data_IF_784337798437
#
_entry.id   IF_784337798437
#
_cell.length_a   1.000
_cell.length_b   1.000
_cell.length_c   1.000
_cell.angle_alpha   90.00
_cell.angle_beta   90.00
_cell.angle_gamma   90.00
#
_symmetry.space_group_name_H-M   'P 1'
#
loop_
_entity.id
_entity.type
_entity.pdbx_description
1 polymer ?
#
# COMPACT_ATOMS: atom_id res chain seq x y z
N UNK A 1 -24.29 7.84 13.22
CA UNK A 1 -23.60 6.75 13.72
C UNK A 1 -22.28 6.93 15.07
N UNK A 2 -22.33 5.89 15.38
CA UNK A 2 -21.51 5.78 16.23
C UNK A 2 -20.29 5.83 16.70
N UNK A 3 -19.56 6.70 16.80
CA UNK A 3 -17.74 6.92 16.68
C UNK A 3 -17.13 5.57 16.18
N UNK A 4 -17.55 4.13 16.88
CA UNK A 4 -16.77 2.72 16.74
C UNK A 4 -17.15 2.17 15.36
N UNK A 5 -18.28 2.34 14.83
CA UNK A 5 -19.25 2.09 13.50
C UNK A 5 -18.07 2.73 12.47
N UNK A 6 -17.41 4.33 12.55
CA UNK A 6 -17.14 4.66 12.03
C UNK A 6 -15.83 4.56 11.42
N UNK A 7 -14.99 3.92 12.73
CA UNK A 7 -13.66 3.19 12.50
C UNK A 7 -13.37 2.26 11.74
N UNK A 8 -14.51 1.44 12.40
CA UNK A 8 -14.23 -0.08 11.48
C UNK A 8 -14.59 0.21 9.94
N UNK A 9 -15.36 1.18 9.67
CA UNK A 9 -16.11 1.39 8.18
C UNK A 9 -14.29 2.10 7.50
N UNK A 10 -13.85 2.97 8.13
CA UNK A 10 -12.20 3.23 7.80
C UNK A 10 -11.58 2.36 7.68
N UNK A 11 -11.28 1.70 8.31
CA UNK A 11 -10.33 0.39 8.32
C UNK A 11 -10.80 -0.72 7.04
N UNK A 12 -11.84 -0.76 6.77
CA UNK A 12 -12.13 -1.33 6.04
C UNK A 12 -11.70 -0.99 4.87
N UNK A 13 -12.26 0.28 4.63
CA UNK A 13 -11.35 0.91 3.20
C UNK A 13 -10.33 1.29 3.19
N UNK A 14 -9.43 1.16 3.97
CA UNK A 14 -7.66 0.84 4.06
C UNK A 14 -7.66 0.06 3.36
N UNK A 15 -7.86 -1.51 4.11
CA UNK A 15 -7.96 -2.80 4.25
C UNK A 15 -8.18 -2.65 2.09
N UNK A 16 -9.36 -2.18 1.54
CA UNK A 16 -9.90 -2.24 -0.06
C UNK A 16 -8.96 -1.50 -0.59
N UNK A 17 -8.43 -0.58 -0.11
CA UNK A 17 -7.50 0.39 -0.93
C UNK A 17 -5.88 -0.34 -0.95
N UNK A 18 -5.87 -0.73 -0.23
CA UNK A 18 -4.45 -1.34 0.19
C UNK A 18 -4.29 -2.58 -0.72
N UNK A 19 -5.35 -3.79 -0.72
CA UNK A 19 -5.94 -4.62 -1.35
C UNK A 19 -5.51 -4.12 -3.07
N UNK A 20 -6.15 -3.48 -3.70
CA UNK A 20 -6.96 -2.75 -4.82
C UNK A 20 -4.79 -2.46 -5.31
N UNK A 21 -4.24 -1.71 -4.35
CA UNK A 21 -2.95 -1.75 -4.83
C UNK A 21 -1.81 -2.74 -5.06
N UNK A 22 -1.70 -3.59 -3.95
CA UNK A 22 -1.43 -5.26 -3.81
C UNK A 22 -1.56 -5.66 -5.29
N UNK A 23 -2.91 -5.70 -5.74
CA UNK A 23 -3.68 -7.03 -6.65
C UNK A 23 -2.74 -5.82 -8.40
N UNK A 24 -2.46 -4.25 -8.05
CA UNK A 24 -2.28 -3.92 -9.47
C UNK A 24 -0.77 -4.24 -9.49
N UNK A 25 0.15 -4.03 -8.46
CA UNK A 25 1.02 -4.67 -7.93
C UNK A 25 2.05 -6.11 -9.29
N UNK A 26 0.31 -6.99 -8.45
CA UNK A 26 0.61 -8.30 -9.26
C UNK A 26 -0.02 -8.23 -10.57
N UNK A 27 -0.74 -7.65 -10.83
CA UNK A 27 -0.96 -7.64 -12.17
C UNK A 27 -0.26 -7.09 -13.27
N UNK A 28 1.00 -6.70 -12.77
CA UNK A 28 2.22 -5.68 -13.61
C UNK A 28 3.17 -7.13 -13.49
N UNK A 29 2.71 -8.18 -13.18
CA UNK A 29 3.73 -8.99 -13.05
C UNK A 29 4.70 -9.58 -11.86
N UNK A 30 4.69 -8.48 -10.79
CA UNK A 30 5.76 -8.78 -10.09
C UNK A 30 5.03 -9.46 -8.84
N UNK A 31 5.48 -10.40 -7.40
CA UNK A 31 5.06 -11.37 -7.01
C UNK A 31 5.33 -11.19 -5.62
N UNK A 32 6.82 -10.77 -5.75
CA UNK A 32 7.61 -10.93 -3.79
C UNK A 32 7.58 -9.91 -3.65
N UNK A 33 7.36 -9.77 -1.94
CA UNK A 33 7.80 -8.86 -0.96
C UNK A 33 9.30 -7.94 -1.46
N UNK A 34 10.45 -8.28 -2.11
CA UNK A 34 11.50 -8.20 -1.76
C UNK A 34 11.07 -6.77 -2.86
N UNK A 35 10.68 -7.58 -4.04
CA UNK A 35 10.58 -6.52 -5.24
C UNK A 35 9.48 -5.30 -5.01
N UNK A 36 8.67 -5.30 -4.13
CA UNK A 36 7.67 -4.31 -3.74
C UNK A 36 8.37 -3.57 -2.65
N UNK A 37 9.05 -4.53 -1.94
CA UNK A 37 9.97 -3.29 -1.13
C UNK A 37 11.15 -2.48 -1.85
N UNK A 38 11.29 -3.14 -2.42
CA UNK A 38 12.90 -2.44 -3.24
C UNK A 38 12.33 -1.03 -3.93
N UNK A 39 10.93 -1.53 -4.69
CA UNK A 39 10.47 -0.58 -5.64
C UNK A 39 10.01 0.51 -4.86
N UNK A 40 8.92 0.15 -3.46
CA UNK A 40 8.77 1.81 -2.35
C UNK A 40 10.07 2.04 -1.91
N UNK A 41 11.09 1.51 -1.54
CA UNK A 41 12.08 2.32 -0.61
C UNK A 41 13.25 3.10 -1.98
N UNK A 42 12.83 2.50 -3.17
CA UNK A 42 13.85 3.29 -4.56
C UNK A 42 13.36 4.60 -4.53
N UNK A 43 11.80 4.81 -4.27
CA UNK A 43 11.04 6.31 -3.95
C UNK A 43 11.51 6.79 -2.67
N UNK A 44 11.26 6.10 -1.89
CA UNK A 44 11.00 6.64 0.08
C UNK A 44 11.66 5.71 0.40
N UNK A 45 13.07 5.94 0.76
CA UNK A 45 13.71 5.57 1.73
C UNK A 45 14.08 5.35 2.68
N UNK A 46 13.24 6.55 2.96
CA UNK A 46 12.54 6.49 4.88
C UNK A 46 11.74 5.70 5.40
N UNK A 47 10.72 5.42 4.45
CA UNK A 47 9.73 4.23 5.09
C UNK A 47 10.47 2.71 5.46
N UNK A 48 10.66 2.40 6.72
CA UNK A 48 10.97 1.86 7.57
C UNK A 48 10.17 0.10 6.93
N UNK A 49 11.36 -0.78 6.66
CA UNK A 49 10.18 -2.57 5.91
C UNK A 49 9.42 -2.73 7.17
N UNK A 50 9.42 -2.31 8.24
CA UNK A 50 8.31 -2.92 8.74
C UNK A 50 6.90 -1.81 8.27
N UNK A 51 6.80 -1.10 7.92
CA UNK A 51 5.77 -0.24 7.61
C UNK A 51 5.06 -1.11 6.11
N UNK A 52 6.43 -1.16 5.20
CA UNK A 52 6.14 -1.96 3.92
C UNK A 52 5.41 -3.37 4.22
N UNK A 53 6.04 -4.53 5.47
CA UNK A 53 5.65 -5.66 5.77
C UNK A 53 3.83 -5.90 6.09
N UNK A 54 3.98 -4.84 6.97
CA UNK A 54 2.27 -3.93 7.25
C UNK A 54 1.35 -4.15 6.06
N UNK A 55 1.92 -2.98 5.54
CA UNK A 55 0.90 -3.24 4.11
C UNK A 55 0.74 -4.11 3.42
N UNK A 56 2.07 -4.93 3.35
CA UNK A 56 1.85 -6.28 2.26
C UNK A 56 0.74 -7.20 3.17
N UNK A 57 0.71 -6.95 4.39
CA UNK A 57 -0.27 -8.24 5.32
C UNK A 57 -1.73 -7.85 5.96
N UNK A 58 -1.44 -6.45 5.16
CA UNK A 58 -2.62 -5.13 5.44
C UNK A 58 -2.58 -5.63 7.46
N UNK A 59 -1.84 -5.15 8.21
CA UNK A 59 -1.65 -5.14 9.36
C UNK A 59 -1.61 -3.60 10.11
N UNK A 60 -2.21 -2.67 10.74
CA UNK A 60 -1.97 -1.61 10.61
C UNK A 60 -1.64 -0.15 9.71
N UNK A 61 -2.18 -0.47 8.42
CA UNK A 61 -2.60 0.24 7.50
C UNK A 61 -2.61 1.60 7.84
N UNK A 62 -1.67 2.28 7.39
CA UNK A 62 -1.99 3.92 7.44
C UNK A 62 -2.65 4.57 6.28
N UNK A 63 -3.15 5.80 6.08
CA UNK A 63 -3.68 6.17 4.77
C UNK A 63 -2.38 7.09 4.22
N UNK A 64 -1.84 7.48 4.34
CA UNK A 64 0.07 7.80 4.51
C UNK A 64 0.99 6.52 3.56
N UNK A 65 0.71 5.56 4.12
CA UNK A 65 1.22 4.39 3.10
C UNK A 65 0.61 4.20 1.80
N UNK A 66 -0.56 4.03 2.22
CA UNK A 66 -1.28 3.98 0.63
C UNK A 66 -1.21 5.02 -0.26
N UNK A 67 -0.98 5.90 0.12
CA UNK A 67 -0.71 7.64 -0.65
C UNK A 67 0.53 7.57 -1.19
N UNK A 68 1.51 7.14 -0.69
CA UNK A 68 2.99 6.93 -0.73
C UNK A 68 2.74 5.99 -1.85
N UNK A 69 2.34 4.28 -2.02
CA UNK A 69 2.43 3.53 -2.68
C UNK A 69 1.79 3.98 -4.09
N UNK A 70 0.34 4.26 -3.46
CA UNK A 70 0.10 4.92 -4.92
C UNK A 70 0.52 5.64 -6.11
N UNK A 71 1.46 6.85 -5.28
CA UNK A 71 1.98 7.81 -5.94
C UNK A 71 3.10 6.97 -6.83
N UNK A 72 4.01 6.05 -6.43
CA UNK A 72 5.19 4.82 -6.86
C UNK A 72 4.47 4.49 -8.02
N UNK A 73 2.79 4.10 -7.56
CA UNK A 73 2.26 3.17 -9.10
C UNK A 73 1.64 4.07 -10.33
N UNK A 74 1.88 5.48 -9.98
CA UNK A 74 1.67 6.21 -10.78
C UNK A 74 2.72 6.41 -11.36
N UNK A 75 3.77 7.21 -10.85
CA UNK A 75 5.00 7.32 -11.63
C UNK A 75 5.38 5.74 -12.58
N UNK A 76 5.55 5.00 -12.09
CA UNK A 76 6.01 3.25 -12.72
C UNK A 76 5.24 3.50 -13.81
N UNK A 77 3.60 3.25 -13.82
CA UNK A 77 2.96 2.49 -14.55
C UNK A 77 1.98 3.36 -15.41
N UNK A 78 2.23 4.89 -15.52
CA UNK A 78 1.65 5.86 -16.06
C UNK A 78 2.36 6.49 -16.72
N UNK A 79 3.31 6.05 -17.10
CA UNK A 79 4.46 6.68 -17.81
C UNK A 79 4.90 5.74 -18.95
N UNK A 80 3.99 5.14 -19.25
CA UNK A 80 3.59 4.36 -20.68
C UNK A 80 2.85 4.30 -21.16
#
# INVERSE_FOLDING_TARGET
MKKRELTTLKRIEIIQRSSSLLMCFFNKGFRSFDAFKAVIQNYYPEIPESKIFDFWHFRNVSEEICDKIELVFELLFNRS
#
